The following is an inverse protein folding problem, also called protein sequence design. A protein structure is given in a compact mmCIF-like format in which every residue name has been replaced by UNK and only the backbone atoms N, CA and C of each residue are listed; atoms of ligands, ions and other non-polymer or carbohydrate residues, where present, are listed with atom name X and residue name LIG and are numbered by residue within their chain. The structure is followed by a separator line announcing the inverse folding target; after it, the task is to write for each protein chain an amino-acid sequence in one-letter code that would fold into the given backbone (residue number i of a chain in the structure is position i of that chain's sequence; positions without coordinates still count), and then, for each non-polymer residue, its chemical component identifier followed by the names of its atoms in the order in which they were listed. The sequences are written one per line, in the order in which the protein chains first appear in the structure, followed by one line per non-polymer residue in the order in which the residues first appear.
data_IF_147695839088
#
_entry.id   IF_147695839088
#
_cell.length_a   1.000
_cell.length_b   1.000
_cell.length_c   1.000
_cell.angle_alpha   90.00
_cell.angle_beta   90.00
_cell.angle_gamma   90.00
#
_symmetry.space_group_name_H-M   'P 1'
#
loop_
_entity.id
_entity.type
_entity.pdbx_description
1 polymer ?
#
# COMPACT_ATOMS: atom_id res chain seq x y z
N UNK A 1 41.88 27.46 7.89
CA UNK A 1 42.36 26.78 8.78
C UNK A 1 40.68 27.10 9.34
N UNK A 2 39.86 26.20 10.32
CA UNK A 2 40.37 24.60 10.58
C UNK A 2 39.00 24.28 10.75
N UNK A 3 38.62 22.90 10.75
CA UNK A 3 37.46 22.07 10.49
C UNK A 3 36.83 22.02 12.56
N UNK A 4 35.49 21.61 12.77
CA UNK A 4 35.50 20.40 13.66
C UNK A 4 34.16 20.62 14.39
N UNK A 5 32.99 20.13 13.76
CA UNK A 5 32.14 18.94 14.58
C UNK A 5 31.70 19.09 15.79
N UNK A 6 30.46 19.35 15.14
CA UNK A 6 29.81 18.81 17.04
C UNK A 6 29.16 17.61 16.63
N UNK A 7 29.06 16.70 18.11
CA UNK A 7 28.32 15.04 18.11
C UNK A 7 27.60 14.99 19.11
N UNK A 8 26.00 14.94 18.14
CA UNK A 8 24.70 13.64 18.82
C UNK A 8 24.78 13.70 20.55
N UNK A 9 23.49 13.96 20.95
CA UNK A 9 22.69 13.36 22.29
C UNK A 9 22.91 11.83 22.12
N UNK A 10 22.96 11.43 23.37
CA UNK A 10 22.05 10.63 23.70
C UNK A 10 21.63 10.89 25.17
N UNK A 11 20.65 9.64 25.58
CA UNK A 11 19.81 9.63 27.24
C UNK A 11 18.51 9.80 27.06
N UNK A 12 17.67 9.09 26.57
CA UNK A 12 16.60 8.11 27.17
C UNK A 12 15.95 8.28 28.29
N UNK A 13 15.24 8.26 28.40
CA UNK A 13 13.85 8.69 29.49
C UNK A 13 13.31 7.40 29.79
N UNK A 14 13.70 7.07 31.09
CA UNK A 14 13.31 5.41 31.25
C UNK A 14 11.93 6.12 32.21
N UNK A 15 10.89 5.41 32.21
CA UNK A 15 9.97 4.91 33.20
C UNK A 15 9.27 6.38 34.12
N UNK A 16 8.06 6.09 34.09
CA UNK A 16 7.10 7.71 34.25
C UNK A 16 6.62 6.48 36.03
N UNK A 17 7.02 7.08 37.47
CA UNK A 17 6.17 7.21 38.18
C UNK A 17 5.25 8.13 38.02
N UNK A 18 3.77 7.34 38.33
CA UNK A 18 3.02 8.15 38.92
C UNK A 18 2.38 7.43 40.08
N UNK A 19 2.20 7.92 41.21
CA UNK A 19 1.80 7.11 42.38
C UNK A 19 0.96 6.32 42.55
N UNK A 20 0.78 4.99 42.90
CA UNK A 20 0.51 4.43 43.93
C UNK A 20 -0.89 4.84 44.74
N UNK A 21 -2.43 4.59 43.90
CA UNK A 21 -3.66 4.29 44.59
C UNK A 21 -3.88 3.63 44.95
N UNK A 22 -3.81 3.45 47.00
CA UNK A 22 -3.42 2.47 47.82
C UNK A 22 -5.25 2.86 48.65
N UNK A 23 -6.32 1.93 48.00
CA UNK A 23 -7.72 1.69 48.73
C UNK A 23 -7.15 0.79 49.77
N UNK A 24 -7.28 1.13 50.75
CA UNK A 24 -7.68 0.29 52.30
C UNK A 24 -8.67 0.83 52.84
N UNK A 25 -9.85 0.01 52.50
CA UNK A 25 -11.22 0.46 53.15
C UNK A 25 -11.27 0.08 54.93
N UNK A 26 -11.68 1.38 55.47
CA UNK A 26 -11.52 1.02 56.96
C UNK A 26 -12.88 1.02 57.97
N UNK A 27 -12.33 -0.66 57.98
CA UNK A 27 -13.14 -1.18 59.10
C UNK A 27 -12.56 -2.42 59.34
N UNK A 28 -11.88 -2.88 60.72
CA UNK A 28 -11.55 -3.75 61.61
C UNK A 28 -10.88 -5.13 60.56
N UNK A 29 -10.23 -5.35 61.35
CA UNK A 29 -9.08 -6.92 60.94
C UNK A 29 -9.40 -7.61 59.62
N UNK A 30 -8.03 -7.63 58.94
CA UNK A 30 -7.12 -9.21 58.83
C UNK A 30 -7.87 -9.49 57.46
N UNK A 31 -7.13 -9.06 56.01
CA UNK A 31 -6.64 -9.82 55.19
C UNK A 31 -6.21 -8.61 53.99
N UNK A 32 -4.91 -8.56 53.61
CA UNK A 32 -4.46 -7.59 52.07
C UNK A 32 -4.03 -9.33 51.80
N UNK A 33 -5.19 -9.38 50.77
CA UNK A 33 -4.61 -10.62 49.42
C UNK A 33 -3.98 -10.22 48.36
N UNK A 34 -2.87 -10.43 48.20
CA UNK A 34 -1.93 -10.53 47.02
C UNK A 34 -2.11 -10.64 45.56
N UNK A 35 -2.83 -9.57 45.13
CA UNK A 35 -3.60 -9.56 43.56
C UNK A 35 -3.03 -10.08 42.84
N UNK A 36 -1.23 -10.66 42.96
CA UNK A 36 -0.02 -10.52 42.10
C UNK A 36 0.65 -11.91 41.14
N UNK A 37 -0.42 -13.00 41.67
CA UNK A 37 0.17 -14.58 40.94
C UNK A 37 -0.88 -14.69 40.60
N UNK A 38 -2.30 -14.17 40.02
CA UNK A 38 -3.14 -15.07 38.79
C UNK A 38 -2.83 -14.40 37.65
N UNK A 39 -2.46 -12.95 37.47
CA UNK A 39 -2.61 -12.07 36.45
C UNK A 39 -1.39 -12.48 35.19
N UNK A 40 -0.34 -12.89 35.85
CA UNK A 40 0.53 -13.38 35.12
C UNK A 40 0.93 -15.02 34.50
N UNK A 41 0.11 -15.73 35.23
CA UNK A 41 -0.14 -16.67 34.27
C UNK A 41 -1.27 -16.66 33.15
N UNK A 42 -2.70 -16.04 33.50
CA UNK A 42 -3.60 -15.75 32.82
C UNK A 42 -3.37 -15.14 31.48
N UNK A 43 -2.40 -14.20 31.64
CA UNK A 43 -1.54 -13.27 30.99
C UNK A 43 -0.58 -14.14 29.60
N UNK A 44 0.21 -15.39 30.48
CA UNK A 44 0.33 -16.27 29.53
C UNK A 44 0.04 -17.17 28.95
N UNK A 45 -1.16 -17.09 29.33
CA UNK A 45 -2.16 -18.66 28.61
C UNK A 45 -2.66 -17.55 27.67
N UNK A 46 -3.50 -16.24 27.86
CA UNK A 46 -3.84 -15.61 26.34
C UNK A 46 -2.75 -14.91 25.34
N UNK A 47 -1.43 -15.29 25.74
CA UNK A 47 -0.25 -14.72 24.41
C UNK A 47 -0.87 -16.19 24.03
N UNK A 48 -0.65 -17.29 24.40
CA UNK A 48 -0.45 -18.44 24.14
C UNK A 48 -1.50 -18.50 22.87
N UNK A 49 -2.82 -18.08 23.42
CA UNK A 49 -3.43 -18.46 22.27
C UNK A 49 -4.32 -17.62 21.52
N UNK A 50 -3.26 -16.44 21.21
CA UNK A 50 -3.10 -15.55 20.42
C UNK A 50 -2.50 -15.73 19.33
N UNK A 51 -1.23 -17.23 19.28
CA UNK A 51 -0.05 -17.08 18.63
C UNK A 51 -0.02 -17.90 17.49
N UNK A 52 -1.34 -18.59 17.28
CA UNK A 52 -1.53 -19.30 15.96
C UNK A 52 -3.47 -19.09 15.73
N UNK A 53 -3.46 -17.76 14.97
CA UNK A 53 -4.64 -17.83 14.13
C UNK A 53 -4.14 -17.46 13.13
N UNK A 54 -2.89 -17.62 11.98
CA UNK A 54 -2.66 -17.40 10.64
C UNK A 54 -4.21 -17.28 10.12
N UNK A 55 -4.30 -16.05 9.71
CA UNK A 55 -5.88 -15.51 9.14
C UNK A 55 -6.01 -16.82 7.61
N UNK A 56 -6.76 -17.64 8.29
CA UNK A 56 -7.00 -18.61 6.84
C UNK A 56 -7.98 -17.62 6.41
N UNK A 57 -7.62 -17.63 4.69
CA UNK A 57 -8.19 -16.53 3.80
C UNK A 57 -9.39 -17.52 3.62
N UNK A 58 -10.78 -17.49 3.77
CA UNK A 58 -11.67 -18.93 3.80
C UNK A 58 -12.11 -18.87 1.87
N UNK A 59 -11.68 -18.73 1.50
CA UNK A 59 -11.52 -18.19 -0.38
C UNK A 59 -10.33 -18.24 -1.05
N UNK A 60 -8.47 -18.72 -1.02
CA UNK A 60 -7.60 -18.44 -0.91
C UNK A 60 -7.99 -19.70 -2.67
N UNK A 61 -7.61 -19.21 -3.28
CA UNK A 61 -7.35 -20.57 -4.28
C UNK A 61 -6.23 -21.81 -4.08
N UNK A 62 -6.34 -23.14 -3.84
CA UNK A 62 -5.53 -24.04 -3.79
C UNK A 62 -4.12 -24.00 -4.77
N UNK A 63 -2.64 -24.18 -4.98
CA UNK A 63 -1.60 -23.99 -5.28
C UNK A 63 -2.19 -25.05 -6.46
N UNK A 64 -1.88 -25.49 -7.72
CA UNK A 64 -2.03 -26.18 -8.53
C UNK A 64 -0.96 -27.23 -8.25
N UNK A 65 0.14 -27.01 -8.33
CA UNK A 65 1.12 -27.71 -7.65
C UNK A 65 2.06 -28.05 -6.66
N UNK A 66 2.60 -28.85 -5.95
CA UNK A 66 2.64 -28.89 -4.14
C UNK A 66 4.38 -28.34 -4.32
N UNK A 67 4.89 -28.24 -5.35
CA UNK A 67 6.12 -27.83 -5.11
C UNK A 67 6.60 -26.96 -6.08
N UNK A 68 7.63 -26.49 -5.94
CA UNK A 68 8.34 -25.24 -6.12
C UNK A 68 8.07 -24.44 -6.20
N UNK A 69 8.40 -22.75 -6.86
CA UNK A 69 7.69 -21.65 -6.75
C UNK A 69 6.84 -21.48 -8.22
N UNK A 70 5.11 -20.95 -8.18
CA UNK A 70 5.07 -20.25 -9.39
C UNK A 70 3.72 -19.10 -9.24
N UNK A 71 3.81 -18.56 -10.12
CA UNK A 71 3.11 -17.36 -9.78
C UNK A 71 1.75 -17.67 -10.96
N UNK A 72 0.47 -17.23 -10.77
CA UNK A 72 -0.49 -16.83 -11.52
C UNK A 72 -1.46 -15.77 -11.52
N UNK A 73 -1.76 -15.79 -12.56
CA UNK A 73 -2.55 -14.33 -12.19
C UNK A 73 -3.73 -14.33 -11.39
N UNK A 74 -3.87 -13.14 -10.87
CA UNK A 74 -5.20 -12.80 -10.17
C UNK A 74 -6.40 -12.81 -11.10
N UNK A 75 -7.67 -13.20 -10.25
CA UNK A 75 -8.53 -13.45 -11.36
C UNK A 75 -9.54 -11.98 -11.84
N UNK A 76 -9.56 -10.97 -11.18
CA UNK A 76 -10.15 -10.02 -11.24
C UNK A 76 -8.89 -8.38 -11.08
N UNK A 77 -7.65 -8.70 -11.21
CA UNK A 77 -6.75 -7.80 -10.57
C UNK A 77 -5.45 -7.62 -11.05
N UNK A 78 -5.59 -6.84 -11.91
CA UNK A 78 -4.17 -6.96 -13.13
C UNK A 78 -2.58 -6.78 -12.73
N UNK A 79 -2.38 -6.48 -11.82
CA UNK A 79 -1.43 -6.19 -10.77
C UNK A 79 -1.36 -6.78 -9.77
N UNK A 80 -1.97 -7.49 -9.38
CA UNK A 80 -2.03 -8.85 -8.53
C UNK A 80 -1.77 -10.38 -8.98
N UNK A 81 -0.77 -10.87 -8.73
CA UNK A 81 -0.56 -12.51 -8.99
C UNK A 81 -0.46 -13.21 -7.39
N UNK A 82 -0.92 -14.41 -7.61
CA UNK A 82 -0.66 -15.83 -6.65
C UNK A 82 0.43 -16.08 -6.99
N UNK A 83 1.18 -16.18 -6.32
CA UNK A 83 2.88 -16.60 -5.64
C UNK A 83 2.53 -17.70 -4.95
N UNK A 84 2.95 -19.01 -5.72
CA UNK A 84 2.74 -20.67 -4.52
C UNK A 84 4.05 -21.05 -4.49
N UNK A 85 4.47 -21.28 -3.46
CA UNK A 85 6.09 -21.34 -2.81
C UNK A 85 5.95 -23.07 -2.64
N UNK A 86 6.21 -24.02 -2.80
CA UNK A 86 5.85 -25.43 -1.98
C UNK A 86 4.70 -25.70 -1.77
N UNK A 87 4.06 -25.10 -2.25
CA UNK A 87 2.20 -25.42 -1.86
C UNK A 87 1.88 -24.26 -0.69
N UNK A 88 2.57 -23.76 -0.78
CA UNK A 88 1.90 -21.84 0.56
C UNK A 88 1.48 -21.00 -0.56
N UNK A 89 0.36 -20.60 -0.70
CA UNK A 89 -0.27 -19.26 -1.60
C UNK A 89 0.10 -18.26 -1.09
N UNK A 90 0.72 -17.24 -1.18
CA UNK A 90 0.24 -15.62 -1.21
C UNK A 90 -0.05 -14.77 -2.05
N UNK A 91 -0.91 -13.59 -2.09
CA UNK A 91 -0.98 -12.43 -3.19
C UNK A 91 -0.04 -11.79 -3.22
N UNK A 92 0.55 -11.58 -4.00
CA UNK A 92 1.83 -10.59 -4.11
C UNK A 92 1.14 -9.52 -5.20
N UNK A 93 1.88 -7.97 -4.88
CA UNK A 93 1.02 -6.80 -6.01
C UNK A 93 2.48 -6.20 -6.56
N UNK A 94 2.27 -5.97 -8.22
CA UNK A 94 3.62 -5.48 -8.57
C UNK A 94 3.59 -3.74 -8.25
N UNK A 95 4.54 -3.61 -7.87
CA UNK A 95 5.37 -2.47 -7.24
C UNK A 95 5.09 -1.30 -8.56
N UNK A 96 5.19 -0.26 -8.12
CA UNK A 96 4.88 1.11 -9.22
C UNK A 96 4.49 1.08 -10.19
N UNK A 97 3.04 0.68 -9.78
CA UNK A 97 2.20 0.45 -11.13
C UNK A 97 2.38 -0.47 -12.35
N UNK A 98 3.41 -1.57 -12.20
CA UNK A 98 3.42 -2.43 -13.13
C UNK A 98 2.45 -3.54 -13.04
N UNK A 99 2.33 -4.33 -13.94
CA UNK A 99 1.10 -5.53 -14.10
C UNK A 99 1.44 -7.05 -14.05
N UNK A 100 0.59 -8.01 -14.05
CA UNK A 100 1.47 -9.33 -14.03
C UNK A 100 1.36 -9.79 -15.23
N UNK A 101 2.72 -10.27 -15.88
CA UNK A 101 2.89 -9.94 -17.36
C UNK A 101 2.60 -11.49 -17.62
N UNK A 102 2.24 -12.14 -16.44
CA UNK A 102 1.73 -13.96 -16.65
C UNK A 102 3.65 -14.57 -17.51
N UNK A 103 4.54 -14.17 -17.32
CA UNK A 103 5.78 -14.83 -17.71
C UNK A 103 6.88 -14.55 -16.62
N UNK A 104 6.89 -15.73 -16.31
CA UNK A 104 8.45 -16.38 -15.57
C UNK A 104 7.38 -16.33 -13.57
N UNK A 105 8.38 -17.77 -13.56
CA UNK A 105 7.90 -18.73 -12.48
C UNK A 105 8.79 -18.61 -10.77
N UNK A 106 9.57 -17.56 -11.82
CA UNK A 106 10.88 -17.25 -10.68
C UNK A 106 11.27 -15.82 -10.42
N UNK A 107 11.25 -14.48 -11.51
CA UNK A 107 11.95 -13.90 -11.58
C UNK A 107 10.97 -12.54 -12.73
N UNK A 108 10.90 -11.64 -12.81
CA UNK A 108 10.18 -10.30 -13.96
C UNK A 108 8.76 -10.62 -14.25
N UNK A 109 7.75 -11.24 -13.20
CA UNK A 109 6.03 -11.61 -13.53
C UNK A 109 5.74 -9.85 -13.63
N UNK A 110 6.33 -8.97 -13.31
CA UNK A 110 5.47 -7.62 -13.41
C UNK A 110 6.52 -6.85 -14.43
N UNK A 111 5.17 -6.21 -15.25
CA UNK A 111 5.78 -5.52 -16.20
C UNK A 111 5.04 -4.09 -16.91
N UNK A 112 5.09 -3.17 -17.60
CA UNK A 112 4.77 -2.22 -17.52
C UNK A 112 3.24 -2.75 -18.52
N UNK A 113 2.05 -1.59 -18.46
CA UNK A 113 0.89 -1.88 -19.27
C UNK A 113 0.91 -2.08 -20.42
N UNK A 114 1.71 -1.25 -21.79
CA UNK A 114 2.15 -1.95 -22.73
C UNK A 114 2.64 -2.91 -22.97
N UNK A 115 3.27 -3.65 -22.23
CA UNK A 115 4.10 -5.52 -22.46
C UNK A 115 2.84 -6.45 -21.60
N UNK A 116 1.88 -5.75 -21.34
CA UNK A 116 1.11 -7.06 -20.64
C UNK A 116 -0.17 -6.82 -21.50
N UNK A 117 -0.77 -8.03 -21.10
CA UNK A 117 -2.31 -8.76 -21.71
C UNK A 117 -3.47 -8.69 -20.33
N UNK A 118 -3.81 -7.60 -20.37
CA UNK A 118 -4.54 -7.54 -18.95
C UNK A 118 -6.24 -7.84 -19.25
N UNK A 119 -6.54 -8.42 -20.37
CA UNK A 119 -7.90 -8.76 -20.31
C UNK A 119 -9.01 -8.21 -19.63
N UNK A 120 -9.75 -8.61 -19.13
CA UNK A 120 -10.80 -8.21 -18.42
C UNK A 120 -10.38 -7.52 -16.69
N UNK A 121 -9.25 -7.77 -16.61
CA UNK A 121 -8.60 -7.67 -15.11
C UNK A 121 -8.42 -6.14 -14.86
N UNK A 122 -8.80 -5.81 -13.85
CA UNK A 122 -9.23 -3.99 -13.19
C UNK A 122 -7.33 -3.83 -12.75
N UNK A 123 -7.25 -2.88 -13.42
CA UNK A 123 -5.41 -2.51 -13.27
C UNK A 123 -5.69 -0.69 -12.23
N UNK A 124 -7.18 -0.80 -11.46
CA UNK A 124 -7.57 0.48 -10.54
C UNK A 124 -6.27 0.59 -9.79
N UNK A 125 -5.58 0.03 -9.70
CA UNK A 125 -3.60 -0.27 -8.38
C UNK A 125 -2.83 0.66 -9.00
N UNK A 126 -3.31 1.00 -10.52
CA UNK A 126 -2.13 1.72 -11.22
C UNK A 126 -1.55 3.12 -10.36
N UNK A 127 -2.24 3.45 -9.08
CA UNK A 127 -1.85 5.11 -8.53
C UNK A 127 -2.88 4.92 -6.96
N UNK A 128 -3.63 4.12 -6.77
CA UNK A 128 -4.74 3.84 -5.70
C UNK A 128 -5.47 5.20 -6.07
N UNK A 129 -5.58 5.64 -7.72
CA UNK A 129 -6.49 6.92 -7.35
C UNK A 129 -8.42 5.81 -7.81
N UNK A 130 -8.67 6.69 -6.97
CA UNK A 130 -10.45 6.47 -7.36
C UNK A 130 -11.06 7.76 -8.08
N UNK A 131 -11.64 7.34 -9.50
CA UNK A 131 -12.30 8.37 -9.79
C UNK A 131 -13.73 8.66 -9.28
N UNK A 132 -13.76 10.19 -8.95
CA UNK A 132 -14.59 11.22 -8.15
C UNK A 132 -16.05 10.72 -8.56
N UNK A 133 -17.24 10.69 -8.07
CA UNK A 133 -18.71 10.15 -8.75
C UNK A 133 -19.20 11.89 -9.17
N UNK A 134 -18.02 12.96 -8.45
CA UNK A 134 -18.61 14.37 -8.81
C UNK A 134 -17.64 15.32 -8.90
N UNK A 135 -17.56 15.38 -9.83
CA UNK A 135 -16.25 16.86 -9.92
C UNK A 135 -16.88 18.17 -10.10
N UNK A 136 -16.64 19.08 -9.22
CA UNK A 136 -16.77 20.41 -9.17
C UNK A 136 -16.27 21.38 -10.05
N UNK A 137 -17.49 21.91 -10.98
CA UNK A 137 -17.36 22.66 -12.00
C UNK A 137 -16.32 23.58 -12.61
N UNK A 138 -15.64 24.32 -10.80
CA UNK A 138 -14.56 25.16 -11.14
C UNK A 138 -13.52 24.41 -11.16
N UNK A 139 -13.04 23.19 -10.96
CA UNK A 139 -12.06 22.71 -10.92
C UNK A 139 -11.82 22.45 -12.86
N UNK A 140 -10.39 22.03 -12.87
CA UNK A 140 -9.85 21.83 -13.98
C UNK A 140 -9.89 20.64 -14.50
N UNK A 141 -10.36 19.81 -13.55
CA UNK A 141 -10.72 18.46 -14.26
C UNK A 141 -11.97 18.83 -15.57
N UNK A 142 -13.04 19.31 -14.75
CA UNK A 142 -14.11 19.29 -15.21
C UNK A 142 -14.66 20.26 -16.67
N UNK A 143 -13.41 20.75 -17.23
CA UNK A 143 -13.28 21.03 -18.11
C UNK A 143 -13.16 20.00 -19.50
N UNK A 144 -12.54 18.82 -18.94
CA UNK A 144 -12.63 17.90 -20.05
C UNK A 144 -13.73 17.10 -19.33
N UNK A 145 -14.87 17.10 -19.43
CA UNK A 145 -16.18 16.38 -19.07
C UNK A 145 -16.52 15.96 -20.94
N UNK A 146 -16.86 14.82 -20.90
CA UNK A 146 -17.47 13.61 -19.83
C UNK A 146 -16.25 12.80 -19.22
N UNK A 147 -15.28 13.52 -19.44
CA UNK A 147 -13.68 11.93 -18.97
C UNK A 147 -13.05 12.94 -18.54
N UNK A 148 -13.46 13.12 -17.37
CA UNK A 148 -12.62 14.68 -16.85
C UNK A 148 -11.06 13.72 -16.19
N UNK A 149 -9.68 14.54 -15.96
CA UNK A 149 -8.86 14.32 -16.17
C UNK A 149 -7.98 14.52 -14.68
N UNK A 150 -7.17 13.60 -14.41
CA UNK A 150 -6.56 14.18 -12.90
C UNK A 150 -4.63 13.59 -12.84
N UNK A 151 -3.80 14.48 -12.06
CA UNK A 151 -2.21 14.44 -11.90
C UNK A 151 -2.56 12.84 -11.46
N UNK A 152 -1.13 12.32 -12.13
CA UNK A 152 -0.58 11.16 -11.13
C UNK A 152 0.52 11.56 -10.11
N UNK A 153 0.36 11.07 -9.10
CA UNK A 153 1.45 11.44 -7.68
C UNK A 153 2.99 11.14 -8.38
N UNK A 154 4.00 12.36 -8.86
CA UNK A 154 5.46 12.07 -9.04
C UNK A 154 5.64 10.99 -10.50
N UNK A 155 4.75 11.33 -11.37
CA UNK A 155 4.77 10.82 -12.45
C UNK A 155 4.40 11.88 -13.86
N UNK A 156 5.93 12.36 -14.77
CA UNK A 156 5.58 13.50 -15.41
C UNK A 156 4.90 12.76 -16.71
N UNK A 157 5.23 11.48 -17.02
CA UNK A 157 4.21 10.93 -18.54
C UNK A 157 3.28 10.92 -18.61
N UNK A 158 2.65 10.64 -17.41
CA UNK A 158 0.90 10.33 -17.77
C UNK A 158 0.10 10.54 -16.99
N UNK A 159 -0.93 10.45 -17.26
CA UNK A 159 -2.31 11.61 -16.78
C UNK A 159 -3.83 10.44 -16.54
N UNK A 160 -4.41 10.60 -15.82
CA UNK A 160 -5.58 9.99 -15.29
C UNK A 160 -6.45 10.45 -16.13
N UNK A 161 -7.54 9.41 -16.96
CA UNK A 161 -8.77 9.62 -17.15
C UNK A 161 -9.62 9.10 -16.81
N UNK A 162 -10.81 9.13 -16.40
CA UNK A 162 -11.95 8.79 -15.74
C UNK A 162 -12.89 8.62 -16.91
N UNK A 163 -13.12 7.36 -17.28
CA UNK A 163 -14.31 6.78 -18.13
C UNK A 163 -15.36 5.84 -17.18
N UNK A 164 -16.52 6.26 -17.41
CA UNK A 164 -17.66 5.72 -16.76
C UNK A 164 -16.85 5.42 -15.27
N UNK A 165 -16.57 6.25 -14.56
CA UNK A 165 -16.06 5.94 -12.96
C UNK A 165 -14.72 5.01 -12.96
N UNK A 166 -14.28 4.41 -13.93
CA UNK A 166 -13.42 3.63 -14.08
C UNK A 166 -11.92 4.61 -14.04
N UNK A 167 -10.63 4.33 -13.73
CA UNK A 167 -9.58 4.98 -13.90
C UNK A 167 -8.77 4.84 -14.89
N UNK A 168 -8.51 5.62 -16.15
CA UNK A 168 -7.35 5.29 -17.04
C UNK A 168 -6.39 6.00 -17.34
N UNK A 169 -5.01 5.10 -17.32
CA UNK A 169 -3.96 5.85 -17.29
C UNK A 169 -3.53 5.90 -18.76
N UNK A 170 -2.86 7.82 -18.94
CA UNK A 170 -3.04 7.44 -20.34
C UNK A 170 -1.61 8.16 -20.59
N UNK A 171 -1.09 7.86 -20.84
CA UNK A 171 0.70 8.29 -21.49
C UNK A 171 0.91 9.37 -22.35
N UNK A 172 1.60 10.38 -22.00
CA UNK A 172 2.02 11.38 -22.85
C UNK A 172 2.68 10.69 -23.79
N UNK A 173 2.26 11.40 -25.51
CA UNK A 173 3.24 10.91 -27.00
C UNK A 173 4.41 11.25 -26.75
N UNK A 174 5.51 10.50 -27.31
CA UNK A 174 7.14 11.04 -27.37
C UNK A 174 7.27 12.08 -27.06
N UNK A 175 8.28 12.20 -26.23
CA UNK A 175 8.97 13.57 -25.91
C UNK A 175 8.04 14.41 -25.08
N UNK A 176 6.89 14.25 -25.06
CA UNK A 176 5.90 15.24 -23.74
C UNK A 176 5.98 14.79 -22.39
N UNK A 177 5.87 15.74 -21.71
CA UNK A 177 5.21 15.56 -19.92
C UNK A 177 4.37 15.97 -19.61
N UNK A 178 3.90 15.92 -18.56
CA UNK A 178 2.23 16.32 -18.39
C UNK A 178 2.17 17.59 -17.38
N UNK A 179 1.36 18.43 -17.90
CA UNK A 179 1.23 19.66 -16.95
C UNK A 179 0.07 19.77 -16.09
N UNK A 180 0.33 19.84 -14.95
CA UNK A 180 -0.49 19.80 -13.92
C UNK A 180 -1.05 20.51 -13.38
N UNK A 181 -1.02 21.58 -14.06
CA UNK A 181 -2.14 22.92 -13.84
C UNK A 181 -3.66 22.79 -15.02
N UNK A 182 -2.78 22.51 -16.35
CA UNK A 182 -4.05 22.76 -17.58
C UNK A 182 -4.61 21.45 -17.41
N UNK A 183 -3.49 19.70 -16.90
CA UNK A 183 -4.37 18.53 -17.61
C UNK A 183 -4.21 18.44 -18.76
N UNK A 184 -3.17 18.65 -19.35
CA UNK A 184 -2.91 17.98 -20.58
C UNK A 184 -0.84 17.94 -20.69
N UNK A 185 -0.52 17.46 -22.12
CA UNK A 185 0.45 16.31 -22.24
C UNK A 185 0.89 18.08 -23.10
N UNK A 186 2.42 18.59 -22.78
CA UNK A 186 3.18 19.69 -23.54
C UNK A 186 4.67 19.36 -23.44
N UNK A 187 5.36 20.11 -24.12
CA UNK A 187 6.55 20.02 -23.91
C UNK A 187 6.94 19.81 -22.70
N UNK A 188 8.50 20.01 -22.64
CA UNK A 188 9.38 19.59 -21.27
C UNK A 188 9.25 21.13 -21.29
N UNK A 189 9.84 22.29 -21.73
CA UNK A 189 10.30 23.56 -21.90
C UNK A 189 9.02 24.11 -20.99
N UNK A 190 8.07 23.97 -21.44
CA UNK A 190 6.73 24.50 -20.57
C UNK A 190 6.25 24.10 -19.12
N UNK A 191 6.83 22.85 -18.90
CA UNK A 191 6.31 22.11 -17.79
C UNK A 191 8.24 22.22 -17.13
N UNK A 192 8.31 23.18 -16.87
CA UNK A 192 9.91 23.05 -15.64
C UNK A 192 9.93 22.00 -14.79
N UNK A 193 8.98 22.08 -14.13
CA UNK A 193 9.31 20.83 -13.16
C UNK A 193 9.54 19.22 -13.27
N UNK A 194 8.67 18.98 -14.57
CA UNK A 194 9.05 18.03 -15.22
C UNK A 194 10.07 17.98 -16.42
N UNK A 195 10.86 19.13 -16.58
CA UNK A 195 11.83 19.15 -17.68
C UNK A 195 12.69 18.24 -17.63
N UNK A 196 13.25 17.76 -16.67
CA UNK A 196 14.13 16.06 -16.04
C UNK A 196 13.76 14.93 -16.29
N UNK A 197 12.47 14.68 -16.17
CA UNK A 197 12.05 13.54 -15.91
C UNK A 197 12.18 12.34 -16.57
#
# INVERSE_FOLDING_TARGET
MSVAHAPVLPFVVTSADVQNDQFCNRSNTLRCIRLHSFINTFIHFIVFLSAQAGILLPHAPACPEHYGVQAYAHPELCDQFFLCTNGTLTVETCENGLLFDGKGAVHNHCNYHWAVDCGERKADSVVGFKCPTKVPANTQSAKFWPFPRFPVPGDCHRLITCVEGNPRLITCGEGKVFDDQNLTCEDPELVPHCAHA
#
